data_IF_492778046096
#
_entry.id   IF_492778046096
#
_cell.length_a   1.000
_cell.length_b   1.000
_cell.length_c   1.000
_cell.angle_alpha   90.00
_cell.angle_beta   90.00
_cell.angle_gamma   90.00
#
_symmetry.space_group_name_H-M   'P 1'
#
loop_
_entity.id
_entity.type
_entity.pdbx_description
1 polymer ?
#
# COMPACT_ATOMS: atom_id res chain seq x y z
N UNK A 1 35.90 36.48 17.07
CA UNK A 1 37.08 35.31 17.12
C UNK A 1 37.17 33.95 15.85
N UNK A 2 38.37 34.46 14.94
CA UNK A 2 38.81 33.16 14.10
C UNK A 2 39.26 31.95 14.59
N UNK A 3 39.08 31.23 14.36
CA UNK A 3 40.00 30.05 14.16
C UNK A 3 39.31 28.68 12.73
N UNK A 4 39.77 28.65 11.34
CA UNK A 4 41.07 27.48 10.79
C UNK A 4 40.70 26.46 10.86
N UNK A 5 40.32 26.47 9.23
CA UNK A 5 40.14 24.72 9.12
C UNK A 5 41.13 23.75 9.11
N UNK A 6 40.78 22.80 9.33
CA UNK A 6 41.64 21.73 9.21
C UNK A 6 40.91 20.38 8.17
N UNK A 7 42.12 20.25 7.34
CA UNK A 7 41.43 19.08 6.03
C UNK A 7 42.41 17.93 6.42
N UNK A 8 41.58 16.91 6.00
CA UNK A 8 42.45 15.60 5.98
C UNK A 8 41.73 14.78 4.85
N UNK A 9 43.32 14.38 4.56
CA UNK A 9 43.04 13.69 3.05
C UNK A 9 44.24 12.45 3.00
N UNK A 10 44.09 11.09 2.90
CA UNK A 10 44.74 10.71 2.54
C UNK A 10 44.11 9.11 2.19
N UNK A 11 44.11 8.66 0.53
CA UNK A 11 44.88 7.93 -0.15
C UNK A 11 44.99 6.41 0.19
N UNK A 12 45.31 5.54 0.07
CA UNK A 12 45.07 4.94 -1.61
C UNK A 12 44.67 4.05 -1.54
N UNK A 13 44.66 2.71 -2.73
CA UNK A 13 44.98 1.83 -3.56
C UNK A 13 43.75 0.55 -4.30
N UNK A 14 43.67 1.24 -4.86
CA UNK A 14 44.22 0.18 -6.71
C UNK A 14 44.10 -1.62 -6.61
N UNK A 15 43.19 -2.06 -7.07
CA UNK A 15 43.15 -3.42 -7.89
C UNK A 15 42.84 -3.37 -9.63
N UNK A 16 43.53 -3.62 -10.51
CA UNK A 16 43.39 -3.89 -11.51
C UNK A 16 43.85 -4.60 -12.30
N UNK A 17 43.56 -6.02 -12.90
CA UNK A 17 43.81 -6.58 -13.74
C UNK A 17 42.59 -7.04 -14.67
N UNK A 18 42.86 -6.89 -15.99
CA UNK A 18 43.73 -7.04 -17.88
C UNK A 18 43.30 -8.88 -17.21
N UNK A 19 42.82 -9.07 -18.33
CA UNK A 19 43.21 -10.15 -18.91
C UNK A 19 43.03 -10.06 -20.76
N UNK A 20 43.99 -10.46 -21.25
CA UNK A 20 44.56 -10.03 -22.61
C UNK A 20 44.55 -11.29 -23.56
N UNK A 21 43.73 -10.59 -24.60
CA UNK A 21 43.32 -11.26 -26.13
C UNK A 21 44.75 -12.40 -26.77
N UNK A 22 44.81 -13.47 -27.13
CA UNK A 22 45.29 -13.76 -27.56
C UNK A 22 44.55 -14.08 -29.06
N UNK A 23 45.49 -13.18 -30.34
CA UNK A 23 45.42 -13.60 -31.89
C UNK A 23 46.41 -14.75 -32.03
N UNK A 24 45.91 -15.70 -32.98
CA UNK A 24 46.98 -16.56 -33.48
C UNK A 24 46.45 -16.87 -35.08
N UNK A 25 46.85 -15.89 -36.26
CA UNK A 25 46.13 -16.20 -37.17
C UNK A 25 47.31 -17.85 -37.52
N UNK A 26 46.82 -18.71 -39.31
CA UNK A 26 47.87 -18.91 -39.86
C UNK A 26 46.72 -19.29 -41.26
N UNK A 27 47.23 -18.88 -42.56
CA UNK A 27 46.88 -19.19 -43.66
C UNK A 27 46.08 -19.87 -44.49
N UNK A 28 45.30 -19.45 -45.20
CA UNK A 28 44.97 -20.55 -46.43
C UNK A 28 45.89 -21.39 -47.13
N UNK A 29 44.88 -22.49 -47.47
CA UNK A 29 45.42 -23.40 -48.72
C UNK A 29 44.23 -23.94 -49.44
N UNK A 30 43.90 -23.60 -50.99
CA UNK A 30 43.22 -23.26 -51.94
C UNK A 30 42.89 -24.57 -52.50
N UNK A 31 42.05 -25.53 -52.46
CA UNK A 31 41.60 -26.59 -53.66
C UNK A 31 40.31 -26.65 -53.90
N UNK A 32 39.55 -26.67 -55.14
CA UNK A 32 38.28 -27.06 -55.16
C UNK A 32 38.97 -27.67 -56.48
N UNK A 33 38.04 -28.79 -57.06
CA UNK A 33 36.87 -29.50 -56.51
C UNK A 33 36.72 -31.01 -56.54
N UNK A 34 35.92 -32.12 -56.42
CA UNK A 34 35.63 -32.94 -57.08
C UNK A 34 33.94 -33.34 -56.66
N UNK A 35 33.30 -33.71 -57.25
CA UNK A 35 31.87 -33.61 -57.64
C UNK A 35 31.54 -35.15 -57.14
N UNK A 36 30.82 -35.24 -56.02
CA UNK A 36 30.04 -36.89 -56.45
C UNK A 36 28.91 -36.12 -55.72
N UNK A 37 27.98 -36.86 -57.10
CA UNK A 37 26.50 -37.02 -56.60
C UNK A 37 25.99 -37.67 -55.54
N UNK A 38 25.26 -37.47 -54.69
CA UNK A 38 24.67 -38.85 -53.74
C UNK A 38 23.22 -38.12 -53.49
N UNK A 39 22.13 -38.50 -54.28
CA UNK A 39 21.05 -37.94 -54.14
C UNK A 39 20.30 -38.61 -52.95
N UNK A 40 20.21 -38.10 -51.64
CA UNK A 40 19.39 -38.43 -50.61
C UNK A 40 18.61 -37.18 -50.49
N UNK A 41 17.12 -37.80 -51.28
CA UNK A 41 15.65 -37.64 -50.69
C UNK A 41 15.34 -37.09 -49.32
N UNK A 42 15.38 -35.38 -48.97
CA UNK A 42 14.58 -34.77 -47.66
C UNK A 42 13.45 -35.97 -47.52
N UNK A 43 13.84 -36.69 -46.26
CA UNK A 43 12.65 -37.47 -45.32
C UNK A 43 11.93 -36.00 -44.64
N UNK A 44 10.88 -36.03 -45.21
CA UNK A 44 9.85 -35.23 -44.37
C UNK A 44 10.11 -35.27 -43.13
N UNK A 45 10.01 -34.60 -42.19
CA UNK A 45 9.76 -35.00 -41.08
C UNK A 45 8.41 -34.96 -40.32
N UNK A 46 8.21 -35.92 -39.42
CA UNK A 46 6.81 -36.59 -39.38
C UNK A 46 5.71 -35.21 -38.96
N UNK A 47 4.58 -35.16 -39.41
CA UNK A 47 3.67 -34.24 -39.19
C UNK A 47 3.07 -34.02 -37.18
N UNK A 48 4.08 -32.82 -37.12
CA UNK A 48 4.04 -32.88 -35.31
C UNK A 48 2.37 -33.19 -35.42
N UNK A 49 2.44 -34.38 -33.99
CA UNK A 49 1.39 -34.59 -33.07
C UNK A 49 0.29 -32.99 -32.99
N UNK A 50 -0.74 -33.25 -33.04
CA UNK A 50 -2.32 -32.31 -33.35
C UNK A 50 -2.09 -31.97 -31.33
N UNK A 51 -1.79 -30.87 -31.23
CA UNK A 51 -1.76 -30.11 -29.84
C UNK A 51 -3.42 -30.16 -29.61
N UNK A 52 -3.56 -31.16 -28.70
CA UNK A 52 -4.85 -31.16 -28.02
C UNK A 52 -5.15 -29.68 -27.43
N UNK A 53 -6.74 -29.21 -27.96
CA UNK A 53 -6.57 -27.69 -27.37
C UNK A 53 -7.08 -27.74 -26.44
N UNK A 54 -6.60 -26.16 -26.00
CA UNK A 54 -6.63 -25.88 -24.49
C UNK A 54 -7.92 -26.21 -23.69
N UNK A 55 -7.74 -26.66 -22.63
CA UNK A 55 -9.25 -26.81 -21.77
C UNK A 55 -10.65 -25.69 -22.16
N UNK A 56 -11.69 -26.31 -22.03
CA UNK A 56 -13.16 -25.53 -22.71
C UNK A 56 -12.83 -24.14 -21.91
N UNK A 57 -12.77 -24.88 -20.72
CA UNK A 57 -12.93 -23.33 -19.46
C UNK A 57 -12.07 -22.32 -19.84
N UNK A 58 -11.00 -22.48 -20.00
CA UNK A 58 -9.83 -21.48 -20.44
C UNK A 58 -9.83 -21.08 -21.71
N UNK A 59 -10.13 -21.74 -22.95
CA UNK A 59 -10.54 -21.16 -24.48
C UNK A 59 -11.76 -20.49 -24.22
N UNK A 60 -12.62 -20.66 -23.93
CA UNK A 60 -13.98 -19.87 -23.51
C UNK A 60 -14.44 -19.19 -22.25
N UNK A 61 -13.69 -18.74 -21.75
CA UNK A 61 -13.12 -18.33 -19.97
C UNK A 61 -14.68 -18.12 -19.72
N UNK A 62 -14.97 -19.06 -19.50
CA UNK A 62 -16.65 -19.52 -19.14
C UNK A 62 -16.27 -19.49 -17.38
N UNK A 63 -15.60 -19.69 -16.72
CA UNK A 63 -15.58 -19.06 -15.26
C UNK A 63 -16.28 -18.07 -14.83
N UNK A 64 -17.27 -17.54 -14.38
CA UNK A 64 -18.11 -16.69 -13.25
C UNK A 64 -18.03 -16.92 -12.05
N UNK A 65 -17.40 -15.29 -11.72
CA UNK A 65 -17.71 -15.35 -9.95
C UNK A 65 -18.43 -14.50 -9.58
N UNK A 66 -19.09 -14.35 -8.86
CA UNK A 66 -19.86 -12.83 -8.66
C UNK A 66 -19.13 -12.11 -7.46
N UNK A 67 -18.97 -11.07 -7.61
CA UNK A 67 -17.90 -10.04 -7.31
C UNK A 67 -16.43 -10.61 -7.37
N UNK A 68 -16.17 -11.22 -8.80
CA UNK A 68 -14.79 -11.39 -8.74
C UNK A 68 -14.35 -10.82 -10.31
N UNK A 69 -13.15 -10.51 -10.35
CA UNK A 69 -12.45 -10.32 -11.57
C UNK A 69 -11.36 -11.72 -11.79
N UNK A 70 -11.96 -12.38 -13.37
CA UNK A 70 -10.75 -13.03 -13.40
C UNK A 70 -9.86 -13.23 -14.52
N UNK A 71 -8.52 -13.35 -14.12
CA UNK A 71 -7.70 -13.30 -15.43
C UNK A 71 -7.07 -15.17 -15.52
N UNK A 72 -6.80 -15.28 -16.80
CA UNK A 72 -6.43 -16.39 -17.36
C UNK A 72 -4.99 -16.27 -17.69
N UNK A 73 -4.38 -17.27 -17.30
CA UNK A 73 -3.04 -17.49 -17.80
C UNK A 73 -2.51 -18.86 -18.42
N UNK A 74 -1.44 -19.12 -19.21
CA UNK A 74 -1.06 -19.98 -19.86
C UNK A 74 0.78 -20.19 -19.66
N UNK A 75 1.10 -21.06 -19.60
CA UNK A 75 2.49 -21.01 -19.43
C UNK A 75 3.41 -22.43 -19.40
N UNK A 76 4.34 -22.25 -19.72
CA UNK A 76 5.41 -23.86 -19.68
C UNK A 76 5.51 -24.49 -18.34
N UNK A 77 5.92 -23.63 -17.43
CA UNK A 77 5.51 -23.79 -16.31
C UNK A 77 4.17 -23.01 -15.44
N UNK A 78 3.56 -23.99 -14.31
CA UNK A 78 2.70 -23.54 -13.34
C UNK A 78 2.74 -22.06 -12.86
N UNK A 79 4.19 -21.47 -12.84
CA UNK A 79 4.95 -19.72 -12.21
C UNK A 79 3.92 -19.44 -13.30
N UNK A 80 4.79 -19.47 -14.53
CA UNK A 80 4.88 -19.19 -15.52
C UNK A 80 3.10 -18.60 -16.05
N UNK A 81 2.67 -19.65 -16.30
CA UNK A 81 1.44 -19.44 -16.16
C UNK A 81 0.36 -18.74 -15.17
N UNK A 82 0.41 -18.70 -13.85
CA UNK A 82 0.04 -17.78 -12.60
C UNK A 82 0.48 -16.06 -13.09
N UNK A 83 1.52 -16.21 -13.49
CA UNK A 83 2.27 -14.69 -13.59
C UNK A 83 1.70 -14.06 -15.07
N UNK A 84 1.12 -15.00 -15.60
CA UNK A 84 0.24 -15.00 -17.24
C UNK A 84 -0.86 -14.28 -16.68
N UNK A 85 -1.79 -14.82 -15.85
CA UNK A 85 -2.96 -14.85 -15.42
C UNK A 85 -3.01 -13.44 -14.44
N UNK A 86 -2.13 -12.98 -13.43
CA UNK A 86 -1.83 -11.89 -13.09
C UNK A 86 -1.64 -10.73 -14.02
N UNK A 87 -1.43 -10.71 -15.17
CA UNK A 87 -1.01 -9.73 -16.01
C UNK A 87 -2.39 -9.47 -17.13
N UNK A 88 -3.09 -10.55 -17.31
CA UNK A 88 -4.50 -10.74 -17.73
C UNK A 88 -5.20 -9.75 -16.91
N UNK A 89 -4.96 -10.50 -15.62
CA UNK A 89 -6.41 -10.06 -14.39
C UNK A 89 -5.65 -8.03 -14.69
N UNK A 90 -4.58 -7.82 -14.38
CA UNK A 90 -4.36 -6.25 -14.52
C UNK A 90 -4.91 -5.58 -15.58
N UNK A 91 -5.01 -6.11 -16.35
CA UNK A 91 -5.56 -6.05 -17.72
C UNK A 91 -6.76 -5.39 -17.69
N UNK A 92 -7.54 -6.37 -17.33
CA UNK A 92 -9.18 -6.46 -16.85
C UNK A 92 -9.43 -5.08 -16.30
N UNK A 93 -9.06 -5.48 -15.16
CA UNK A 93 -8.72 -4.30 -14.26
C UNK A 93 -8.61 -2.68 -14.46
N UNK A 94 -7.66 -2.74 -15.03
CA UNK A 94 -7.02 -1.72 -15.79
C UNK A 94 -8.29 -0.86 -17.06
N UNK A 95 -9.30 -1.94 -17.77
CA UNK A 95 -9.74 -1.69 -18.64
C UNK A 95 -11.44 -0.88 -17.74
N UNK A 96 -11.44 -1.86 -16.78
CA UNK A 96 -13.11 -2.13 -15.82
C UNK A 96 -12.69 -0.05 -14.94
N UNK A 97 -11.99 -0.14 -14.61
CA UNK A 97 -11.53 0.93 -14.02
C UNK A 97 -11.37 2.18 -14.83
N UNK A 98 -10.78 2.31 -15.98
CA UNK A 98 -10.93 2.91 -16.68
C UNK A 98 -11.97 3.78 -17.63
N UNK A 99 -13.00 2.52 -17.78
CA UNK A 99 -14.16 2.32 -18.01
C UNK A 99 -15.49 3.07 -17.07
N UNK A 100 -15.54 2.40 -15.85
CA UNK A 100 -15.94 3.38 -15.00
C UNK A 100 -15.95 4.84 -14.81
N UNK A 101 -14.82 5.24 -14.60
CA UNK A 101 -14.63 6.47 -14.46
C UNK A 101 -14.36 7.06 -15.85
N UNK A 102 -15.08 6.61 -17.15
CA UNK A 102 -15.39 7.32 -18.31
C UNK A 102 -16.93 7.48 -18.25
N UNK A 103 -17.41 6.75 -17.44
CA UNK A 103 -19.11 6.73 -16.98
C UNK A 103 -19.66 7.66 -16.34
N UNK A 104 -18.66 7.91 -15.20
CA UNK A 104 -18.70 9.29 -14.53
C UNK A 104 -18.42 10.49 -14.50
N UNK A 105 -17.25 10.98 -15.82
CA UNK A 105 -17.08 11.54 -16.37
C UNK A 105 -17.98 12.07 -17.51
N UNK A 106 -18.66 11.51 -18.10
CA UNK A 106 -19.95 11.78 -19.21
C UNK A 106 -20.88 12.72 -18.28
N UNK A 107 -21.21 12.47 -16.54
CA UNK A 107 -22.04 13.16 -15.66
C UNK A 107 -21.46 13.82 -14.91
N UNK A 108 -19.89 14.49 -14.70
CA UNK A 108 -19.23 15.31 -14.26
C UNK A 108 -17.67 15.93 -14.90
N UNK A 109 -17.73 17.06 -15.28
CA UNK A 109 -16.61 18.05 -16.43
C UNK A 109 -15.61 17.70 -15.40
N UNK A 110 -14.36 17.04 -15.90
CA UNK A 110 -13.12 17.37 -15.94
C UNK A 110 -12.09 17.74 -14.98
N UNK A 111 -11.46 16.07 -14.20
CA UNK A 111 -10.22 16.27 -13.61
C UNK A 111 -9.11 14.56 -13.98
N UNK A 112 -9.86 13.68 -15.23
CA UNK A 112 -9.92 12.29 -14.97
C UNK A 112 -8.86 11.86 -15.25
N UNK A 113 -8.10 12.20 -15.81
CA UNK A 113 -6.80 11.40 -16.24
C UNK A 113 -5.76 11.17 -15.13
N UNK A 114 -5.64 11.63 -14.17
CA UNK A 114 -4.58 11.26 -13.26
C UNK A 114 -5.21 10.10 -12.36
N UNK A 115 -5.99 10.28 -11.76
CA UNK A 115 -6.87 9.17 -10.95
C UNK A 115 -7.20 7.92 -11.05
N UNK A 116 -7.27 8.09 -12.74
CA UNK A 116 -7.67 6.34 -13.40
C UNK A 116 -5.56 5.64 -13.30
N UNK A 117 -4.83 6.35 -13.64
CA UNK A 117 -3.58 5.96 -13.75
C UNK A 117 -3.06 5.51 -12.13
N UNK A 118 -3.34 6.02 -11.20
CA UNK A 118 -3.26 5.78 -9.87
C UNK A 118 -3.67 4.41 -9.88
N UNK A 119 -5.23 4.87 -9.31
CA UNK A 119 -5.57 3.24 -9.05
C UNK A 119 -5.07 1.92 -9.90
N UNK A 120 -4.68 2.39 -11.05
CA UNK A 120 -4.10 0.94 -12.24
C UNK A 120 -3.10 0.57 -11.07
N UNK A 121 -2.15 1.63 -11.32
CA UNK A 121 -0.35 1.61 -10.19
C UNK A 121 -0.44 1.13 -9.41
N UNK A 122 -1.55 0.97 -8.42
CA UNK A 122 -1.63 1.35 -7.06
C UNK A 122 -2.00 -0.45 -7.46
N UNK A 123 -2.95 -0.75 -7.78
CA UNK A 123 -3.27 -2.43 -8.36
C UNK A 123 -2.38 -2.78 -9.16
N UNK A 124 -1.47 -2.61 -9.87
CA UNK A 124 -0.44 -3.21 -10.29
C UNK A 124 0.67 -3.47 -9.07
N UNK A 125 1.03 -2.60 -8.14
CA UNK A 125 1.99 -2.46 -7.23
C UNK A 125 1.15 -3.47 -5.98
N UNK A 126 0.27 -3.25 -5.65
CA UNK A 126 -0.18 -4.03 -4.57
C UNK A 126 -0.32 -5.73 -5.14
N UNK A 127 0.53 -6.16 -5.10
CA UNK A 127 1.08 -7.52 -5.51
C UNK A 127 -0.68 -8.04 -4.83
N UNK A 128 -1.31 -8.57 -5.70
CA UNK A 128 -2.71 -8.92 -5.54
C UNK A 128 -2.41 -10.55 -4.09
N UNK A 129 -2.52 -10.18 -3.11
CA UNK A 129 -2.20 -10.41 -2.16
C UNK A 129 -3.01 -11.50 -1.91
N UNK A 130 -4.52 -11.67 -2.34
CA UNK A 130 -5.28 -12.62 -1.74
C UNK A 130 -5.76 -13.00 -3.28
N UNK A 131 -5.01 -13.83 -4.39
CA UNK A 131 -5.52 -14.61 -5.30
C UNK A 131 -6.41 -15.74 -4.95
N UNK A 132 -7.12 -15.94 -5.44
CA UNK A 132 -8.28 -17.45 -5.20
C UNK A 132 -7.80 -18.16 -6.61
N UNK A 133 -7.21 -19.35 -6.61
CA UNK A 133 -6.84 -19.79 -7.75
C UNK A 133 -8.20 -20.72 -7.73
N UNK A 134 -9.24 -20.63 -9.26
CA UNK A 134 -10.59 -21.15 -9.33
C UNK A 134 -10.22 -22.52 -10.03
N UNK A 135 -9.21 -22.86 -10.71
CA UNK A 135 -8.35 -23.48 -11.90
C UNK A 135 -7.24 -23.91 -11.97
N UNK A 136 -6.40 -24.99 -11.98
CA UNK A 136 -5.28 -25.07 -12.76
C UNK A 136 -5.88 -26.38 -13.46
N UNK A 137 -5.04 -27.05 -14.42
CA UNK A 137 -5.06 -28.03 -15.52
C UNK A 137 -3.13 -27.80 -16.26
N UNK A 138 -2.97 -29.10 -16.41
CA UNK A 138 -1.71 -29.15 -16.74
C UNK A 138 -2.32 -30.32 -18.33
N UNK A 139 -2.10 -29.82 -19.28
CA UNK A 139 -2.34 -30.65 -20.40
C UNK A 139 -0.70 -30.00 -21.18
N UNK A 140 -0.22 -31.44 -21.82
CA UNK A 140 1.07 -31.48 -23.34
C UNK A 140 2.44 -30.65 -22.27
N UNK A 141 2.41 -30.62 -21.09
CA UNK A 141 3.37 -29.38 -20.41
C UNK A 141 3.23 -28.45 -20.65
N UNK A 142 2.22 -27.96 -20.74
CA UNK A 142 1.70 -26.81 -20.68
C UNK A 142 0.48 -26.48 -19.25
N UNK A 143 0.84 -25.50 -18.29
CA UNK A 143 -0.43 -25.17 -17.16
C UNK A 143 -1.01 -23.97 -17.86
N UNK A 144 -2.08 -24.19 -17.64
CA UNK A 144 -3.10 -23.22 -18.03
C UNK A 144 -3.95 -22.42 -16.12
N UNK A 145 -4.29 -21.57 -16.33
CA UNK A 145 -4.79 -21.00 -14.90
C UNK A 145 -5.76 -19.91 -14.80
N UNK A 146 -6.73 -19.97 -14.11
CA UNK A 146 -7.50 -18.96 -13.56
C UNK A 146 -7.88 -18.56 -12.16
N UNK A 147 -7.36 -17.46 -12.11
CA UNK A 147 -6.81 -16.64 -10.64
C UNK A 147 -8.39 -15.64 -10.52
N UNK A 148 -9.10 -15.58 -9.46
CA UNK A 148 -10.27 -14.29 -8.86
C UNK A 148 -9.18 -13.79 -8.26
N UNK A 149 -9.82 -12.49 -8.67
CA UNK A 149 -9.74 -11.30 -7.25
C UNK A 149 -11.00 -10.71 -6.99
N UNK A 150 -11.43 -11.06 -5.22
CA UNK A 150 -12.69 -10.54 -5.02
C UNK A 150 -12.40 -8.90 -5.08
N UNK A 151 -13.40 -8.39 -5.78
CA UNK A 151 -13.79 -6.71 -6.39
C UNK A 151 -14.76 -6.23 -5.16
N UNK A 152 -15.43 -7.14 -4.47
CA UNK A 152 -16.28 -6.46 -3.72
C UNK A 152 -15.83 -5.58 -2.58
N UNK A 153 -16.49 -4.03 -2.45
CA UNK A 153 -16.56 -3.40 -1.58
C UNK A 153 -15.67 -3.91 0.25
N UNK A 154 -14.74 -3.32 0.84
CA UNK A 154 -14.17 -4.03 2.45
C UNK A 154 -15.56 -4.37 2.89
N UNK A 155 -16.66 -3.63 3.23
CA UNK A 155 -17.81 -4.01 4.29
C UNK A 155 -18.40 -5.22 3.85
N UNK A 156 -18.50 -5.70 2.51
CA UNK A 156 -18.87 -6.86 1.98
C UNK A 156 -17.98 -8.34 2.42
N UNK A 157 -16.31 -7.69 2.12
CA UNK A 157 -15.84 -8.95 2.25
C UNK A 157 -15.05 -9.22 3.84
N UNK A 158 -15.95 -8.03 4.71
CA UNK A 158 -15.60 -8.47 6.26
C UNK A 158 -16.75 -9.48 6.50
N UNK A 159 -17.86 -9.62 5.59
CA UNK A 159 -19.49 -10.25 6.35
C UNK A 159 -18.78 -11.83 6.90
N UNK A 160 -18.17 -12.12 6.41
CA UNK A 160 -17.75 -13.63 7.15
C UNK A 160 -16.99 -13.16 8.21
N UNK A 161 -16.24 -12.50 8.62
CA UNK A 161 -15.20 -12.30 9.78
C UNK A 161 -16.36 -11.93 10.89
N UNK A 162 -17.38 -10.92 10.40
CA UNK A 162 -18.66 -11.11 11.63
C UNK A 162 -19.38 -12.43 12.06
N UNK A 163 -19.67 -12.87 10.86
CA UNK A 163 -20.58 -14.13 11.81
C UNK A 163 -19.37 -15.02 12.44
N UNK A 164 -18.47 -15.15 13.16
CA UNK A 164 -17.50 -15.99 14.18
C UNK A 164 -17.10 -15.55 14.84
N UNK A 165 -18.22 -16.34 16.12
CA UNK A 165 -18.32 -16.28 17.21
C UNK A 165 -16.98 -16.55 18.04
N UNK A 166 -16.61 -14.90 18.89
CA UNK A 166 -14.98 -15.90 19.76
C UNK A 166 -14.70 -14.35 21.18
N UNK A 167 -14.40 -14.76 21.81
CA UNK A 167 -14.38 -13.75 22.90
C UNK A 167 -13.42 -12.87 22.99
N UNK A 168 -13.12 -11.53 23.39
CA UNK A 168 -12.59 -10.60 23.12
C UNK A 168 -10.85 -10.79 23.65
N UNK A 169 -9.98 -10.63 22.77
CA UNK A 169 -8.54 -10.38 23.36
C UNK A 169 -8.75 -8.72 23.51
N UNK A 170 -7.31 -8.35 24.76
CA UNK A 170 -7.19 -7.00 24.54
C UNK A 170 -6.70 -5.91 24.40
N UNK A 171 -6.61 -6.48 23.18
CA UNK A 171 -6.01 -5.67 21.73
C UNK A 171 -7.18 -4.75 20.86
N UNK A 172 -8.49 -4.92 20.86
CA UNK A 172 -9.54 -4.37 20.59
C UNK A 172 -9.06 -2.67 19.72
N UNK A 173 -8.82 -3.09 18.17
CA UNK A 173 -9.16 -1.95 17.26
C UNK A 173 -10.39 -0.90 17.39
N UNK A 174 -11.40 -1.34 18.32
CA UNK A 174 -12.81 -0.93 18.27
C UNK A 174 -12.89 0.56 18.78
N UNK A 175 -11.85 0.97 19.32
CA UNK A 175 -11.59 2.71 19.80
C UNK A 175 -11.30 3.34 18.80
N UNK A 176 -10.64 2.78 17.40
CA UNK A 176 -10.41 3.87 16.53
C UNK A 176 -10.99 3.19 15.40
N UNK A 177 -11.91 2.31 14.96
CA UNK A 177 -12.74 2.12 14.09
C UNK A 177 -14.43 2.66 14.91
N UNK A 178 -14.62 3.32 16.26
CA UNK A 178 -16.22 3.59 16.95
C UNK A 178 -16.56 4.84 15.88
N UNK A 179 -15.86 5.45 15.48
CA UNK A 179 -16.14 6.80 14.77
C UNK A 179 -15.40 6.68 13.19
N UNK A 180 -15.13 5.68 12.43
CA UNK A 180 -14.58 5.22 11.01
C UNK A 180 -15.24 5.52 10.11
N UNK A 181 -14.89 5.94 8.90
CA UNK A 181 -16.10 5.76 7.80
C UNK A 181 -16.57 4.17 7.33
N UNK A 182 -15.68 3.26 7.80
CA UNK A 182 -16.04 2.20 7.91
C UNK A 182 -16.85 1.94 8.86
N UNK A 183 -17.18 1.60 9.60
CA UNK A 183 -18.02 1.92 10.59
C UNK A 183 -19.46 2.35 10.67
N UNK A 184 -19.08 3.89 9.97
CA UNK A 184 -20.65 4.46 9.09
C UNK A 184 -21.09 3.36 8.17
N UNK A 185 -20.41 2.57 6.92
CA UNK A 185 -20.51 2.04 6.06
C UNK A 185 -21.27 0.53 6.70
N UNK A 186 -20.76 -0.01 7.68
CA UNK A 186 -20.97 -1.20 8.59
C UNK A 186 -22.36 -0.88 8.80
N UNK A 187 -22.43 0.34 10.12
CA UNK A 187 -24.12 0.62 10.70
C UNK A 187 -24.82 0.94 9.82
N UNK A 188 -24.56 1.49 8.24
CA UNK A 188 -25.64 2.04 6.84
C UNK A 188 -26.15 0.23 6.64
N UNK A 189 -25.69 -0.90 6.56
CA UNK A 189 -25.78 -1.89 5.69
C UNK A 189 -26.51 -2.82 6.51
N UNK A 190 -26.13 -2.81 7.97
CA UNK A 190 -26.13 -4.12 9.14
C UNK A 190 -27.39 -3.27 10.20
N UNK A 191 -27.71 -2.08 9.96
CA UNK A 191 -28.47 -1.39 11.26
C UNK A 191 -27.64 -1.01 12.08
N UNK A 192 -27.85 0.06 12.88
CA UNK A 192 -27.88 0.43 14.21
C UNK A 192 -27.71 -0.50 15.62
N UNK A 193 -26.84 -0.92 16.17
CA UNK A 193 -27.13 -1.97 16.78
C UNK A 193 -26.54 -3.29 16.93
N UNK A 194 -26.88 -4.20 15.52
CA UNK A 194 -26.89 -5.38 15.20
C UNK A 194 -24.98 -5.45 14.73
N UNK A 195 -24.56 -4.15 14.46
CA UNK A 195 -22.98 -4.36 14.35
C UNK A 195 -22.10 -4.34 15.85
N UNK A 196 -22.15 -5.41 16.21
CA UNK A 196 -21.10 -6.47 17.43
C UNK A 196 -20.49 -7.45 16.77
N UNK A 197 -18.89 -6.93 16.30
CA UNK A 197 -18.24 -8.24 15.59
C UNK A 197 -18.12 -9.39 16.42
N UNK A 198 -18.64 -10.07 16.51
CA UNK A 198 -18.58 -11.86 17.02
C UNK A 198 -17.31 -12.22 17.80
N UNK A 199 -15.93 -11.35 17.21
CA UNK A 199 -14.97 -11.94 17.58
C UNK A 199 -14.26 -9.50 17.49
N UNK A 200 -13.40 -9.18 18.02
CA UNK A 200 -12.63 -7.99 17.82
C UNK A 200 -11.73 -8.11 17.05
N UNK A 201 -12.12 -7.08 15.98
CA UNK A 201 -11.28 -7.01 14.94
C UNK A 201 -9.86 -6.73 15.23
N UNK A 202 -8.64 -6.93 14.54
CA UNK A 202 -7.20 -7.09 14.87
C UNK A 202 -6.90 -6.50 13.18
N UNK A 203 -5.90 -5.58 13.21
CA UNK A 203 -5.48 -4.87 12.06
C UNK A 203 -3.78 -5.19 12.02
N UNK A 204 -3.36 -6.16 11.08
CA UNK A 204 -1.83 -6.06 11.36
C UNK A 204 -1.28 -5.29 9.48
N UNK A 205 0.03 -5.31 9.27
CA UNK A 205 0.61 -5.50 7.62
C UNK A 205 1.34 -6.34 7.86
N UNK A 206 1.53 -7.11 6.63
CA UNK A 206 2.43 -8.07 6.40
C UNK A 206 4.20 -7.46 5.57
N UNK A 207 3.95 -6.42 5.16
CA UNK A 207 4.75 -5.80 4.38
C UNK A 207 4.13 -5.67 3.12
N UNK A 208 2.94 -6.41 2.52
CA UNK A 208 2.53 -6.45 1.28
C UNK A 208 1.15 -5.66 1.12
N UNK A 209 0.22 -5.49 2.31
CA UNK A 209 -0.74 -4.62 2.72
C UNK A 209 -1.26 -4.78 4.51
N UNK A 210 -2.08 -4.15 4.67
CA UNK A 210 -3.08 -4.14 5.63
C UNK A 210 -3.98 -5.47 5.76
N UNK A 211 -4.50 -6.01 6.72
CA UNK A 211 -5.28 -6.69 6.78
C UNK A 211 -6.06 -7.24 7.84
N UNK A 212 -7.20 -7.40 8.08
CA UNK A 212 -7.76 -7.20 9.17
C UNK A 212 -8.47 -8.47 9.50
N UNK A 213 -8.44 -9.61 10.99
CA UNK A 213 -8.20 -10.03 11.26
C UNK A 213 -9.95 -10.36 12.27
N UNK A 214 -10.53 -11.52 12.54
CA UNK A 214 -11.13 -11.68 13.04
C UNK A 214 -11.24 -13.92 13.41
N UNK A 215 -10.55 -13.71 14.62
CA UNK A 215 -10.30 -15.20 14.91
C UNK A 215 -9.45 -15.83 13.90
N UNK A 216 -9.83 -16.81 13.54
CA UNK A 216 -8.96 -17.23 12.30
C UNK A 216 -8.52 -16.64 10.83
N UNK A 217 -9.61 -15.99 10.62
CA UNK A 217 -9.98 -15.33 9.52
C UNK A 217 -9.30 -13.86 9.13
N UNK A 218 -9.20 -13.86 7.58
CA UNK A 218 -8.86 -12.38 7.67
C UNK A 218 -9.47 -12.32 6.13
N UNK A 219 -9.35 -10.58 5.87
CA UNK A 219 -9.44 -9.69 5.23
C UNK A 219 -8.23 -8.75 4.67
N UNK A 220 -7.74 -8.54 3.12
CA UNK A 220 -6.98 -7.69 2.94
C UNK A 220 -8.00 -7.01 2.61
N UNK A 221 -7.01 -5.77 3.29
CA UNK A 221 -7.66 -4.05 3.44
C UNK A 221 -6.07 -3.31 1.98
N UNK A 222 -7.35 -3.48 0.95
CA UNK A 222 -6.78 -2.64 0.06
C UNK A 222 -6.31 -0.97 -0.05
N UNK A 223 -4.74 -0.39 -0.47
CA UNK A 223 -4.55 0.69 0.17
C UNK A 223 -5.35 1.54 -0.17
N UNK A 224 -6.45 2.08 -1.71
CA UNK A 224 -7.83 3.07 -1.44
C UNK A 224 -8.66 3.08 -0.03
N UNK A 225 -8.90 1.61 0.24
CA UNK A 225 -9.72 1.39 1.68
C UNK A 225 -9.15 2.06 2.64
N UNK A 226 -7.46 1.79 3.00
CA UNK A 226 -6.88 1.95 4.34
C UNK A 226 -7.29 3.57 4.97
N UNK A 227 -7.93 4.41 4.03
CA UNK A 227 -8.25 5.47 4.20
C UNK A 227 -9.52 5.43 5.27
N UNK A 228 -10.61 4.69 5.13
CA UNK A 228 -11.91 3.62 5.48
C UNK A 228 -11.67 3.85 7.07
N UNK A 229 -10.50 3.12 7.12
CA UNK A 229 -9.76 2.43 8.75
C UNK A 229 -9.25 4.06 9.80
N UNK A 230 -8.87 5.03 8.73
CA UNK A 230 -8.32 6.82 9.58
C UNK A 230 -9.32 6.77 11.19
N UNK A 231 -8.95 7.51 11.85
CA UNK A 231 -9.78 8.18 12.89
C UNK A 231 -10.47 9.51 12.10
N UNK A 232 -11.79 9.90 12.54
CA UNK A 232 -12.47 11.13 12.11
C UNK A 232 -11.90 11.77 12.60
N UNK A 233 -11.76 13.57 12.44
CA UNK A 233 -11.54 14.75 13.25
C UNK A 233 -12.37 14.33 14.99
N UNK A 234 -11.26 14.26 15.84
CA UNK A 234 -12.12 14.36 17.34
C UNK A 234 -11.44 15.06 18.08
N UNK A 235 -12.23 16.17 18.60
CA UNK A 235 -10.77 16.57 19.57
C UNK A 235 -11.14 16.72 20.84
N UNK A 236 -10.76 16.53 21.81
CA UNK A 236 -10.20 16.36 23.33
C UNK A 236 -10.55 17.86 24.13
N UNK A 237 -11.43 18.23 24.81
CA UNK A 237 -10.95 19.47 25.85
C UNK A 237 -10.24 19.50 26.36
N UNK A 238 -9.41 18.11 26.57
CA UNK A 238 -8.07 18.21 27.84
C UNK A 238 -6.40 18.59 26.99
N UNK A 239 -6.85 18.21 25.23
CA UNK A 239 -6.09 18.37 24.07
C UNK A 239 -6.33 19.38 22.89
N UNK A 240 -5.80 20.20 23.27
CA UNK A 240 -6.01 21.35 21.61
C UNK A 240 -5.31 20.78 21.00
N UNK A 241 -5.79 20.96 19.33
CA UNK A 241 -5.22 20.01 18.26
C UNK A 241 -5.80 20.92 16.87
N UNK A 242 -4.65 22.11 16.76
CA UNK A 242 -5.16 22.76 15.22
C UNK A 242 -3.87 22.83 14.13
N UNK A 243 -4.16 22.95 12.96
CA UNK A 243 -2.88 23.40 11.81
C UNK A 243 -3.16 25.29 12.10
N UNK A 244 -2.00 25.23 11.85
CA UNK A 244 -1.40 26.65 10.84
C UNK A 244 -0.55 26.73 9.26
N UNK A 245 -1.32 27.47 8.67
CA UNK A 245 -2.73 28.55 8.31
C UNK A 245 -3.80 27.27 8.44
N UNK A 246 -5.14 27.88 9.24
CA UNK A 246 -5.92 26.75 9.29
C UNK A 246 -6.81 27.14 8.14
N UNK A 247 -6.66 25.70 7.05
CA UNK A 247 -6.96 26.11 5.69
C UNK A 247 -8.51 24.51 5.30
N UNK A 248 -9.10 24.39 4.83
CA UNK A 248 -10.59 23.91 4.34
C UNK A 248 -9.26 22.80 3.80
N UNK A 249 -8.82 22.79 2.80
CA UNK A 249 -8.16 21.74 1.54
C UNK A 249 -6.52 22.65 1.78
N UNK A 250 -5.89 21.79 1.86
CA UNK A 250 -3.90 22.02 1.52
C UNK A 250 -3.89 22.24 -0.07
N UNK A 251 -3.22 22.83 -0.29
CA UNK A 251 -2.84 22.54 -1.50
C UNK A 251 -1.19 21.75 -1.10
N UNK A 252 -0.92 21.01 -2.24
CA UNK A 252 0.58 20.18 -2.59
C UNK A 252 1.89 21.23 -1.79
N UNK A 253 2.65 20.97 -1.15
CA UNK A 253 3.92 21.94 -0.73
C UNK A 253 4.03 22.90 0.07
N UNK A 254 2.64 22.89 0.39
CA UNK A 254 1.98 24.19 1.56
C UNK A 254 2.36 23.68 2.98
N UNK A 255 3.43 24.79 3.32
CA UNK A 255 3.83 24.40 4.86
C UNK A 255 2.79 24.88 5.80
N UNK A 256 3.05 23.81 6.76
CA UNK A 256 2.00 24.44 7.83
C UNK A 256 3.12 24.06 8.98
N UNK A 257 2.27 23.97 10.73
CA UNK A 257 2.78 23.86 11.91
C UNK A 257 1.49 23.03 12.37
N UNK A 258 1.95 22.38 13.26
CA UNK A 258 0.91 21.65 14.32
C UNK A 258 0.53 22.06 15.58
N UNK A 259 -0.30 22.96 16.06
CA UNK A 259 -0.04 23.92 17.17
C UNK A 259 -0.93 22.75 18.39
N UNK A 260 -0.35 22.34 19.25
CA UNK A 260 -0.71 21.37 20.03
C UNK A 260 -0.65 22.93 21.73
N UNK A 261 -2.46 22.30 22.60
CA UNK A 261 -2.79 22.80 23.66
C UNK A 261 -3.40 22.26 24.32
N UNK A 262 -2.26 21.52 25.31
CA UNK A 262 -2.34 20.82 26.61
C UNK A 262 -3.30 21.38 28.08
N UNK A 263 -4.79 21.14 28.38
CA UNK A 263 -4.89 21.31 29.43
C UNK A 263 -5.06 20.93 30.60
N UNK A 264 -3.90 19.60 30.23
CA UNK A 264 -3.62 19.09 31.37
C UNK A 264 -1.98 18.12 31.31
N UNK A 265 -1.29 18.68 32.76
CA UNK A 265 -0.03 17.94 32.26
C UNK A 265 0.68 16.63 32.13
N UNK A 266 1.21 16.25 31.89
CA UNK A 266 1.66 15.20 31.29
C UNK A 266 2.36 14.78 30.41
N UNK A 267 2.81 13.82 29.35
CA UNK A 267 3.84 13.14 28.26
C UNK A 267 3.15 13.62 27.44
N UNK A 268 3.12 14.78 26.34
CA UNK A 268 2.44 14.92 25.02
C UNK A 268 3.50 13.83 23.57
N UNK A 269 2.81 13.42 23.01
CA UNK A 269 2.88 12.75 21.72
C UNK A 269 2.15 13.43 20.29
N UNK A 270 3.04 13.18 19.53
CA UNK A 270 1.92 13.66 18.13
C UNK A 270 2.57 12.41 17.08
N UNK A 271 1.60 11.71 16.25
CA UNK A 271 1.69 10.90 15.20
C UNK A 271 0.68 10.94 14.26
N UNK A 272 1.64 11.37 12.74
CA UNK A 272 0.92 11.49 11.67
C UNK A 272 0.72 10.16 11.33
N UNK A 273 -0.35 10.23 10.93
CA UNK A 273 -0.93 9.13 9.73
C UNK A 273 -1.34 9.03 8.72
N UNK A 274 -0.67 8.89 7.71
CA UNK A 274 -0.85 8.89 6.16
C UNK A 274 -2.25 8.07 5.45
N UNK A 275 -2.24 8.79 4.56
CA UNK A 275 -3.44 7.87 3.49
C UNK A 275 -3.37 6.48 3.24
N UNK A 276 -2.02 6.08 3.38
CA UNK A 276 -1.50 4.96 3.08
C UNK A 276 -1.30 3.89 4.67
N UNK A 277 -1.84 4.66 5.40
CA UNK A 277 -1.55 4.23 6.84
C UNK A 277 -0.39 3.74 7.26
N UNK A 278 0.66 4.82 6.81
CA UNK A 278 1.93 4.99 7.25
C UNK A 278 1.89 5.58 8.15
N UNK A 279 2.16 5.93 9.50
CA UNK A 279 2.58 5.90 10.30
C UNK A 279 4.04 6.87 11.32
N UNK A 280 4.29 7.97 11.23
CA UNK A 280 5.35 8.95 11.56
C UNK A 280 5.13 9.85 12.94
N UNK A 281 6.27 9.56 13.96
CA UNK A 281 6.25 9.72 15.02
C UNK A 281 7.07 11.62 15.38
N UNK A 282 6.08 12.26 15.09
CA UNK A 282 7.01 13.80 14.91
C UNK A 282 7.52 14.32 16.40
N UNK A 283 6.57 13.98 17.64
CA UNK A 283 6.85 13.99 19.33
C UNK A 283 6.61 12.97 19.47
N UNK A 284 7.90 12.59 20.73
CA UNK A 284 7.93 11.31 21.70
C UNK A 284 8.23 11.86 23.01
N UNK A 285 6.61 11.74 24.03
CA UNK A 285 6.81 11.88 25.34
C UNK A 285 7.22 13.22 25.94
N UNK A 286 6.89 14.20 25.29
CA UNK A 286 7.47 15.77 25.71
C UNK A 286 6.65 15.97 26.94
N UNK A 287 7.36 16.11 28.17
CA UNK A 287 6.80 16.38 29.41
C UNK A 287 6.21 17.90 29.05
N UNK A 288 4.81 17.64 29.11
CA UNK A 288 4.36 19.18 29.64
C UNK A 288 3.81 19.28 30.95
N UNK A 289 2.83 21.05 31.37
CA UNK A 289 2.53 21.03 31.77
C UNK A 289 1.36 21.67 31.92
N UNK A 290 0.37 21.59 32.63
CA UNK A 290 -0.83 23.04 32.18
C UNK A 290 0.00 24.59 32.47
N UNK A 291 0.79 25.03 32.46
CA UNK A 291 1.73 26.23 32.46
C UNK A 291 2.08 26.29 31.07
N UNK A 292 1.80 25.86 30.09
CA UNK A 292 2.11 25.34 28.57
C UNK A 292 1.49 26.00 28.18
N UNK A 293 1.20 27.25 27.55
CA UNK A 293 0.22 27.98 26.90
C UNK A 293 0.17 27.35 25.43
N UNK A 294 0.67 26.77 24.77
CA UNK A 294 0.89 26.31 23.71
C UNK A 294 2.01 25.46 23.11
N UNK A 295 2.30 24.67 22.63
CA UNK A 295 3.47 24.16 21.75
C UNK A 295 3.07 23.81 20.35
N UNK A 296 4.52 24.46 19.63
CA UNK A 296 4.39 24.15 18.05
C UNK A 296 5.33 23.08 17.09
N UNK A 297 5.05 22.53 16.41
CA UNK A 297 5.54 21.34 15.96
C UNK A 297 5.55 21.44 14.43
N UNK A 298 6.69 21.58 13.23
CA UNK A 298 7.69 21.37 14.08
C UNK A 298 8.32 23.37 15.21
N UNK A 299 9.60 23.15 15.98
CA UNK A 299 9.82 24.19 16.07
C UNK A 299 10.24 25.46 15.10
N UNK A 300 9.44 26.78 15.25
CA UNK A 300 9.59 27.50 14.64
C UNK A 300 11.09 28.35 14.33
N UNK A 301 11.42 28.22 15.30
CA UNK A 301 12.99 28.65 15.27
C UNK A 301 13.82 27.78 14.47
N UNK A 302 13.71 26.38 14.49
CA UNK A 302 14.80 25.72 13.77
C UNK A 302 14.27 25.15 12.74
N UNK A 303 12.82 24.85 11.82
CA UNK A 303 12.35 24.70 10.76
C UNK A 303 11.23 25.55 10.47
N UNK A 304 10.87 25.65 8.98
CA UNK A 304 9.72 26.70 8.48
C UNK A 304 8.24 26.33 8.51
N UNK A 305 8.37 24.91 8.85
CA UNK A 305 7.11 23.71 9.11
C UNK A 305 7.16 22.44 8.35
N UNK A 306 5.77 22.05 8.55
CA UNK A 306 6.04 20.57 7.84
C UNK A 306 5.39 20.71 6.37
N UNK A 307 5.54 20.24 5.32
CA UNK A 307 5.37 20.74 3.94
C UNK A 307 4.25 19.56 3.80
N UNK A 308 2.94 19.78 2.70
CA UNK A 308 2.07 18.81 2.65
C UNK A 308 2.40 18.09 1.28
N UNK A 309 2.42 16.79 1.12
CA UNK A 309 2.71 15.94 -0.14
C UNK A 309 1.29 15.39 -0.11
N UNK A 310 1.56 15.53 -1.34
CA UNK A 310 0.25 14.83 -2.21
C UNK A 310 1.26 13.50 -3.32
N UNK A 311 1.15 12.09 -2.91
CA UNK A 311 2.01 11.00 -3.68
C UNK A 311 1.45 11.20 -5.25
N UNK A 312 2.20 10.95 -6.03
CA UNK A 312 2.66 10.97 -7.56
C UNK A 312 1.08 9.72 -7.68
N UNK A 313 0.18 10.99 -9.06
CA UNK A 313 -0.74 10.18 -9.65
C UNK A 313 -1.78 10.47 -8.62
N UNK A 314 -2.33 11.09 -7.38
CA UNK A 314 -3.18 10.59 -7.03
C UNK A 314 -3.76 12.59 -7.08
N UNK A 315 -4.88 12.79 -7.27
CA UNK A 315 -5.22 13.99 -6.61
C UNK A 315 -5.93 14.40 -5.93
N UNK A 316 -5.90 13.63 -4.44
CA UNK A 316 -6.09 14.38 -3.10
C UNK A 316 -5.52 13.12 -2.34
N UNK A 317 -5.10 13.46 -1.37
CA UNK A 317 -4.89 12.44 0.06
C UNK A 317 -5.72 12.72 1.31
N UNK A 318 -5.52 12.04 2.05
CA UNK A 318 -5.90 12.46 3.75
C UNK A 318 -4.59 12.31 4.10
N UNK A 319 -4.11 13.11 5.59
CA UNK A 319 -3.50 12.78 6.26
C UNK A 319 -3.93 13.23 8.22
N UNK A 320 -4.14 12.54 9.07
CA UNK A 320 -4.46 12.36 10.40
C UNK A 320 -3.25 12.67 10.78
N UNK A 321 -3.59 13.75 12.03
CA UNK A 321 -2.53 14.15 12.94
C UNK A 321 -3.47 13.47 13.91
N UNK A 322 -2.26 13.18 14.88
CA UNK A 322 -2.81 12.35 15.96
C UNK A 322 -2.60 12.98 17.24
N UNK A 323 -2.36 13.62 18.60
CA UNK A 323 -1.48 14.15 19.73
C UNK A 323 -2.48 13.39 20.78
N UNK A 324 -1.83 12.89 21.28
CA UNK A 324 -2.27 11.74 22.54
C UNK A 324 -1.30 12.44 24.35
N UNK A 325 -1.95 12.79 25.07
CA UNK A 325 -1.48 13.16 26.30
C UNK A 325 -1.88 11.95 27.46
N UNK A 326 -0.77 11.74 28.04
CA UNK A 326 -0.65 10.26 28.88
C UNK A 326 -0.05 10.62 30.35
N UNK A 327 -0.66 10.37 31.33
CA UNK A 327 0.17 10.41 32.65
C UNK A 327 1.47 9.77 32.84
N UNK A 328 1.69 8.58 31.95
CA UNK A 328 3.00 8.01 32.43
C UNK A 328 3.57 7.98 30.65
N UNK A 329 5.18 7.89 30.47
CA UNK A 329 5.56 8.05 29.11
C UNK A 329 5.48 6.39 28.46
N UNK A 330 4.50 6.68 27.32
CA UNK A 330 4.49 5.48 26.36
C UNK A 330 5.69 5.08 25.26
N UNK A 331 5.87 3.61 25.32
CA UNK A 331 6.93 3.03 24.37
C UNK A 331 7.02 3.24 22.80
N UNK A 332 7.00 4.25 22.28
CA UNK A 332 6.83 4.49 20.61
C UNK A 332 8.06 4.26 20.14
N UNK A 333 8.80 3.54 20.38
CA UNK A 333 10.33 3.35 19.94
C UNK A 333 10.40 2.50 18.28
N UNK A 334 9.47 1.81 18.21
CA UNK A 334 8.33 0.92 17.03
C UNK A 334 8.07 1.68 15.92
N UNK A 335 7.89 3.13 15.94
CA UNK A 335 7.43 4.27 15.26
C UNK A 335 8.55 5.09 14.90
N UNK A 336 8.85 4.92 13.17
CA UNK A 336 9.49 5.19 12.48
C UNK A 336 9.51 7.23 12.76
N UNK A 337 10.44 7.87 13.22
CA UNK A 337 10.59 9.34 12.95
C UNK A 337 10.43 9.75 11.71
N UNK A 338 9.73 10.83 11.25
CA UNK A 338 9.47 11.78 10.46
C UNK A 338 11.47 11.93 9.36
N UNK A 339 11.94 11.93 8.04
CA UNK A 339 12.42 12.09 7.55
C UNK A 339 12.76 13.60 7.52
N UNK A 340 13.62 14.10 7.38
CA UNK A 340 13.82 15.54 6.97
C UNK A 340 14.23 15.65 5.22
N UNK A 341 14.26 14.64 4.63
CA UNK A 341 14.30 14.68 3.19
C UNK A 341 13.46 14.24 2.62
N UNK A 342 12.78 15.05 1.67
CA UNK A 342 11.62 15.12 0.74
C UNK A 342 11.58 14.03 -0.22
N UNK A 343 10.61 13.62 -0.39
CA UNK A 343 10.01 12.40 -0.98
C UNK A 343 10.34 10.92 -0.22
N UNK A 344 10.86 11.13 0.68
CA UNK A 344 11.31 9.67 1.30
C UNK A 344 9.82 9.38 2.02
N UNK A 345 9.46 7.97 1.63
CA UNK A 345 8.29 7.65 2.23
C UNK A 345 8.50 7.06 3.24
N UNK A 346 7.30 7.34 4.27
CA UNK A 346 7.57 6.51 5.63
C UNK A 346 7.73 4.77 5.54
N UNK A 347 8.41 3.85 6.86
CA UNK A 347 8.41 2.55 6.10
C UNK A 347 7.84 1.79 7.93
N UNK A 348 7.19 2.81 8.50
CA UNK A 348 6.38 2.19 9.77
C UNK A 348 4.94 2.35 9.44
N UNK A 349 4.46 1.14 9.28
CA UNK A 349 3.05 0.67 9.00
C UNK A 349 2.07 -0.04 9.92
N UNK A 350 2.31 0.99 11.68
CA UNK A 350 1.43 0.64 12.67
C UNK A 350 0.14 0.48 13.37
N UNK A 351 -0.87 1.15 12.64
CA UNK A 351 -2.09 1.68 11.91
C UNK A 351 -2.54 0.81 13.70
N UNK A 352 -2.13 -0.76 13.43
CA UNK A 352 -3.12 -1.03 14.39
C UNK A 352 -2.80 -1.68 15.53
N UNK A 353 -1.80 -0.81 15.82
CA UNK A 353 -0.84 -0.94 17.24
C UNK A 353 -1.21 0.53 17.59
N UNK A 354 -2.08 1.35 17.10
CA UNK A 354 -2.48 2.70 17.44
C UNK A 354 -3.64 2.58 18.86
N UNK A 355 -4.64 1.94 18.69
CA UNK A 355 -5.33 1.61 19.91
C UNK A 355 -4.80 1.10 21.15
N UNK A 356 -3.93 0.37 21.34
CA UNK A 356 -3.12 0.14 22.87
C UNK A 356 -2.09 1.47 22.80
N UNK A 357 -2.01 2.20 21.91
CA UNK A 357 -1.30 3.84 22.52
C UNK A 357 -2.09 4.35 23.15
N UNK A 358 -3.72 5.03 22.83
CA UNK A 358 -4.56 5.57 23.37
C UNK A 358 -5.21 4.93 24.60
N UNK A 359 -5.38 3.83 24.93
CA UNK A 359 -5.34 3.21 25.89
C UNK A 359 -5.16 4.19 27.65
N UNK A 360 -6.01 4.42 27.97
CA UNK A 360 -5.63 5.57 29.30
C UNK A 360 -4.59 6.97 29.48
N UNK A 361 -5.18 7.12 27.95
CA UNK A 361 -4.83 8.95 27.48
C UNK A 361 -5.75 9.70 27.00
N UNK A 362 -5.40 10.89 27.19
CA UNK A 362 -6.38 12.12 26.19
C UNK A 362 -6.32 12.52 24.81
N UNK A 363 -6.96 12.32 24.00
CA UNK A 363 -6.17 12.17 22.65
C UNK A 363 -7.02 13.10 21.71
N UNK A 364 -6.35 13.32 20.78
CA UNK A 364 -6.87 14.33 19.69
C UNK A 364 -6.84 13.88 18.17
N UNK A 365 -7.71 13.78 17.08
CA UNK A 365 -7.30 13.33 15.83
C UNK A 365 -8.05 14.47 15.03
N UNK A 366 -7.03 15.02 14.26
CA UNK A 366 -7.36 15.54 13.08
C UNK A 366 -7.14 15.49 11.53
N UNK A 367 -8.21 15.45 10.99
CA UNK A 367 -7.76 14.98 9.44
C UNK A 367 -7.37 16.29 8.93
N UNK A 368 -6.38 16.12 7.90
CA UNK A 368 -6.49 16.83 6.92
C UNK A 368 -6.44 16.48 5.49
N UNK A 369 -6.97 17.10 4.77
CA UNK A 369 -7.09 16.85 2.93
C UNK A 369 -6.05 17.51 2.49
N UNK A 370 -5.60 16.53 1.57
CA UNK A 370 -4.34 17.55 0.63
C UNK A 370 -4.76 17.34 -0.92
N UNK A 371 -4.79 18.66 -1.69
CA UNK A 371 -5.92 18.11 -3.23
C UNK A 371 -5.43 19.21 -3.78
N UNK A 372 -4.90 18.87 -5.13
CA UNK A 372 -4.55 20.05 -5.97
C UNK A 372 -6.15 21.03 -6.32
#
# INVERSE_FOLDING_TARGET
MKRRYSRVTAHALFHAALITLLLGGCQTVSERPVTAATSTSPLTPPPSAPRLPAPLWYSGQQLVQVGAWIGYGEGDTLAEAKQAARADLSRTIQSQVTSQITIERQQHQGEVVVTARSAVEELSRAQFSELQTLRSEAINQRFYVALAYDNRPLWQRLEPLLTAAAAPPEHSVQELFSASPLQQQLQRHYGYGSYRPNAPLTLSHDGNGYRLHAADQHVGVRQREVALLLPPTQLSPQLGLRLEPQLTNYPPEQLFQVVLQPAISGYLSLIQIFGSGATVLNLANQPVTTAALSLRYPDPKRYEGLITELPAGQSETRVVHLALICHQPRDLSRFSALSSEVGQQPQSFLLGELPALLQGCHWSALSQRIGR
#
